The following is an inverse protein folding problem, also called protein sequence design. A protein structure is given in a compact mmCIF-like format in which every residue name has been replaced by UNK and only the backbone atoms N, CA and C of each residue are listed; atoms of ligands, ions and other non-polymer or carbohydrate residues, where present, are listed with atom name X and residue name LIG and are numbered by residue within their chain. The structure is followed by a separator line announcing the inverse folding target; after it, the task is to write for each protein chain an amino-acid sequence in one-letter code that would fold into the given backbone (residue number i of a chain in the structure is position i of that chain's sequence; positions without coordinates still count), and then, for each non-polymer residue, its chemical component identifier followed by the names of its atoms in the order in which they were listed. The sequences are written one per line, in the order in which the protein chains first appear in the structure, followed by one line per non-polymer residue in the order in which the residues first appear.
data_IF_579479637008
#
_entry.id   IF_579479637008
#
_cell.length_a   1.000
_cell.length_b   1.000
_cell.length_c   1.000
_cell.angle_alpha   90.00
_cell.angle_beta   90.00
_cell.angle_gamma   90.00
#
_symmetry.space_group_name_H-M   'P 1'
#
loop_
_entity.id
_entity.type
_entity.pdbx_description
1 polymer ?
#
# COMPACT_ATOMS: atom_id res chain seq x y z
N UNK A 1 17.37 6.49 -32.59
CA UNK A 1 18.62 6.48 -31.86
C UNK A 1 18.16 7.93 -31.05
N UNK A 2 17.80 7.77 -29.94
CA UNK A 2 17.74 8.69 -28.47
C UNK A 2 19.28 9.47 -28.90
N UNK A 3 19.40 10.58 -29.39
CA UNK A 3 20.69 10.84 -29.09
C UNK A 3 21.21 12.18 -27.57
N UNK A 4 22.32 11.24 -27.17
CA UNK A 4 22.06 11.60 -25.65
C UNK A 4 22.53 11.27 -24.39
N UNK A 5 21.63 10.28 -23.94
CA UNK A 5 21.58 9.49 -22.78
C UNK A 5 22.94 8.88 -22.72
N UNK A 6 23.89 8.48 -22.13
CA UNK A 6 25.51 8.23 -21.99
C UNK A 6 25.47 7.08 -20.60
N UNK A 7 24.48 7.50 -19.64
CA UNK A 7 24.56 6.34 -18.59
C UNK A 7 22.64 6.78 -17.79
N UNK A 8 22.26 5.23 -17.51
CA UNK A 8 20.93 4.90 -17.30
C UNK A 8 20.82 4.21 -15.74
N UNK A 9 20.49 4.44 -14.81
CA UNK A 9 19.79 3.77 -13.60
C UNK A 9 18.64 3.18 -14.07
N UNK A 10 19.00 2.00 -14.20
CA UNK A 10 17.49 0.79 -13.89
C UNK A 10 16.69 0.39 -12.52
N UNK A 11 15.91 0.73 -12.46
CA UNK A 11 15.07 -0.10 -11.07
C UNK A 11 14.89 -1.70 -11.48
N UNK A 12 15.56 -2.23 -11.06
CA UNK A 12 16.19 -4.05 -11.13
C UNK A 12 15.46 -4.38 -10.20
N UNK A 13 14.77 -5.41 -10.73
CA UNK A 13 14.03 -6.51 -9.90
C UNK A 13 14.45 -7.92 -9.95
N UNK A 14 15.43 -8.26 -11.03
CA UNK A 14 16.16 -9.90 -10.98
C UNK A 14 14.79 -10.67 -11.69
N UNK A 15 13.35 -10.00 -11.90
CA UNK A 15 12.55 -10.89 -13.19
C UNK A 15 12.75 -10.36 -14.25
N UNK A 16 12.08 -11.32 -15.02
CA UNK A 16 12.65 -12.00 -16.59
C UNK A 16 12.63 -10.42 -17.41
N UNK A 17 11.49 -9.49 -17.33
CA UNK A 17 11.59 -8.21 -17.86
C UNK A 17 12.73 -7.59 -17.74
N UNK A 18 12.97 -7.38 -16.50
CA UNK A 18 14.51 -5.74 -15.92
C UNK A 18 15.88 -6.86 -16.08
N UNK A 19 15.80 -8.21 -16.34
CA UNK A 19 16.91 -8.65 -17.03
C UNK A 19 17.14 -8.77 -18.17
N UNK A 20 16.01 -8.04 -18.87
CA UNK A 20 15.87 -8.55 -20.81
C UNK A 20 16.20 -6.76 -20.54
N UNK A 21 15.79 -6.02 -19.87
CA UNK A 21 15.96 -4.50 -20.32
C UNK A 21 17.24 -4.08 -20.51
N UNK A 22 17.99 -4.99 -19.37
CA UNK A 22 20.13 -4.41 -19.07
C UNK A 22 20.59 -4.06 -20.65
N UNK A 23 20.44 -5.71 -20.94
CA UNK A 23 21.26 -5.45 -22.50
C UNK A 23 20.57 -4.76 -23.70
N UNK A 24 19.17 -4.78 -23.46
CA UNK A 24 18.27 -3.85 -24.36
C UNK A 24 18.45 -2.35 -24.48
N UNK A 25 18.87 -1.73 -23.65
CA UNK A 25 19.53 -0.42 -23.30
C UNK A 25 20.98 -0.85 -24.32
N UNK A 26 21.54 -1.36 -23.83
CA UNK A 26 22.81 -1.08 -24.24
C UNK A 26 23.18 -1.28 -25.78
N UNK A 27 21.87 -2.33 -26.69
CA UNK A 27 21.84 -2.30 -27.96
C UNK A 27 21.38 -0.99 -28.92
N UNK A 28 20.15 -0.32 -27.88
CA UNK A 28 19.26 0.43 -28.56
C UNK A 28 20.21 2.01 -27.89
N UNK A 29 20.75 2.30 -26.79
CA UNK A 29 21.40 2.97 -26.61
C UNK A 29 22.60 3.36 -27.01
N UNK A 30 23.64 4.48 -28.02
CA UNK A 30 24.68 4.04 -28.58
C UNK A 30 26.02 4.56 -26.67
N UNK A 31 26.35 3.57 -26.60
CA UNK A 31 27.77 3.51 -26.00
C UNK A 31 27.34 3.95 -24.07
N UNK A 32 25.72 3.37 -23.99
CA UNK A 32 25.46 3.66 -22.67
C UNK A 32 25.49 2.80 -21.79
N UNK A 33 26.58 3.15 -20.62
CA UNK A 33 26.28 2.84 -19.37
C UNK A 33 24.97 2.38 -18.54
N UNK A 34 24.96 0.99 -18.12
CA UNK A 34 23.29 1.15 -17.40
C UNK A 34 24.24 0.45 -15.43
N UNK A 35 23.17 1.33 -15.17
CA UNK A 35 23.88 0.71 -13.31
C UNK A 35 22.19 0.06 -12.87
N UNK A 36 22.33 -0.75 -12.36
CA UNK A 36 21.21 -1.76 -11.51
C UNK A 36 21.06 -0.96 -10.23
N UNK A 37 19.86 -0.59 -9.67
CA UNK A 37 19.09 0.31 -8.96
C UNK A 37 17.91 -1.11 -8.40
N UNK A 38 18.48 -2.11 -6.90
CA UNK A 38 17.34 -2.63 -6.53
C UNK A 38 16.85 -2.61 -5.04
N UNK A 39 15.75 -1.90 -4.98
CA UNK A 39 15.17 -1.73 -3.82
C UNK A 39 14.77 -2.75 -3.19
N UNK A 40 15.10 -3.62 -1.67
CA UNK A 40 14.68 -3.86 -1.37
C UNK A 40 13.46 -3.14 0.19
N UNK A 41 12.41 -3.19 -0.50
CA UNK A 41 11.17 -2.93 0.48
C UNK A 41 10.69 -4.03 1.30
N UNK A 42 11.30 -5.06 1.45
CA UNK A 42 10.80 -6.39 2.45
C UNK A 42 10.32 -7.24 1.33
N UNK A 43 10.20 -7.98 0.14
CA UNK A 43 10.04 -8.55 -0.65
C UNK A 43 10.92 -10.13 -0.18
N UNK A 44 10.51 -11.07 -0.94
CA UNK A 44 11.07 -12.17 -0.46
C UNK A 44 12.15 -12.18 -0.87
N UNK A 45 13.34 -13.01 0.54
CA UNK A 45 14.70 -12.55 0.57
C UNK A 45 15.25 -13.97 -0.68
N UNK A 46 14.60 -14.85 -1.35
CA UNK A 46 14.94 -15.50 -2.39
C UNK A 46 15.16 -14.79 -3.46
N UNK A 47 13.91 -13.54 -3.80
CA UNK A 47 14.46 -12.74 -4.66
C UNK A 47 15.68 -11.71 -5.04
N UNK A 48 16.72 -11.28 -3.27
CA UNK A 48 17.62 -10.60 -3.37
C UNK A 48 18.86 -11.69 -3.56
N UNK A 49 18.42 -12.81 -3.61
CA UNK A 49 19.80 -14.08 -3.36
C UNK A 49 20.59 -13.96 -4.83
N UNK A 50 21.61 -13.62 -5.08
CA UNK A 50 22.41 -13.14 -6.25
C UNK A 50 22.16 -12.28 -7.24
N UNK A 51 21.07 -11.43 -6.92
CA UNK A 51 20.50 -9.78 -7.70
C UNK A 51 21.58 -9.39 -8.49
N UNK A 52 22.69 -8.84 -7.48
CA UNK A 52 24.12 -8.13 -8.10
C UNK A 52 24.68 -8.98 -8.95
N UNK A 53 24.79 -10.62 -9.02
CA UNK A 53 25.68 -10.88 -9.99
C UNK A 53 24.79 -11.27 -11.07
N UNK A 54 23.80 -11.22 -10.71
CA UNK A 54 22.51 -11.67 -12.22
C UNK A 54 22.50 -10.00 -12.96
N UNK A 55 22.68 -9.12 -12.06
CA UNK A 55 22.33 -7.76 -13.21
C UNK A 55 23.88 -7.31 -13.55
N UNK A 56 24.92 -7.47 -13.07
CA UNK A 56 26.30 -7.78 -13.92
C UNK A 56 26.35 -8.60 -14.76
N UNK A 57 25.90 -10.32 -14.93
CA UNK A 57 25.80 -10.97 -16.19
C UNK A 57 24.93 -10.32 -16.83
N UNK A 58 23.65 -9.51 -16.75
CA UNK A 58 23.14 -9.14 -17.92
C UNK A 58 23.69 -7.86 -18.34
N UNK A 59 24.54 -7.75 -17.72
CA UNK A 59 25.66 -6.48 -18.72
C UNK A 59 25.38 -5.46 -17.48
N UNK A 60 24.79 -4.77 -16.80
CA UNK A 60 25.54 -3.87 -15.93
C UNK A 60 26.65 -3.47 -15.56
N UNK A 61 27.06 -1.98 -15.15
CA UNK A 61 28.18 -2.07 -14.65
C UNK A 61 28.14 -1.69 -13.26
N UNK A 62 27.42 -1.57 -12.92
CA UNK A 62 26.94 -1.44 -11.12
C UNK A 62 25.87 -2.02 -10.89
N UNK A 63 25.87 -2.89 -9.70
CA UNK A 63 24.27 -2.60 -9.08
C UNK A 63 24.57 -2.42 -7.62
N UNK A 64 23.61 -1.17 -7.12
CA UNK A 64 23.20 -1.21 -5.71
C UNK A 64 22.14 -1.81 -5.46
N UNK A 65 22.32 -2.55 -4.33
CA UNK A 65 20.87 -2.87 -3.49
C UNK A 65 20.77 -1.90 -2.36
N UNK A 66 19.86 -1.87 -2.21
CA UNK A 66 19.38 -0.26 -0.93
C UNK A 66 18.48 -1.20 0.01
N UNK A 67 18.57 -1.19 1.00
CA UNK A 67 17.58 -1.89 2.15
C UNK A 67 16.78 -0.48 2.04
N UNK A 68 15.52 -0.44 2.20
CA UNK A 68 14.16 0.75 2.25
C UNK A 68 13.22 0.38 3.10
N UNK A 69 13.60 -1.35 3.79
CA UNK A 69 12.37 -1.38 4.82
C UNK A 69 11.71 -0.83 5.55
N UNK A 70 13.01 -0.58 6.89
CA UNK A 70 12.20 0.22 8.25
C UNK A 70 11.60 1.76 7.51
N UNK A 71 12.07 2.09 6.26
CA UNK A 71 12.09 3.54 5.48
C UNK A 71 10.23 3.58 5.21
N UNK A 72 10.38 2.47 4.50
CA UNK A 72 9.64 2.23 4.02
C UNK A 72 7.60 2.16 5.26
N UNK A 73 8.48 1.81 6.06
CA UNK A 73 7.07 1.41 7.19
C UNK A 73 6.75 2.83 7.74
N UNK A 74 7.80 3.68 8.29
CA UNK A 74 7.85 5.06 8.94
C UNK A 74 7.66 5.89 8.42
N UNK A 75 8.38 5.93 7.21
CA UNK A 75 7.76 7.19 6.59
C UNK A 75 6.71 7.14 4.82
N UNK A 76 6.20 6.19 4.81
CA UNK A 76 5.36 5.31 3.36
C UNK A 76 4.07 4.86 4.80
N UNK A 77 4.00 3.97 4.89
CA UNK A 77 2.95 3.38 5.74
C UNK A 77 2.18 3.71 6.55
N UNK A 78 3.02 3.96 7.72
CA UNK A 78 2.20 4.56 8.94
C UNK A 78 1.50 6.30 8.37
N UNK A 79 2.36 7.17 7.67
CA UNK A 79 1.62 8.20 7.38
C UNK A 79 0.23 8.31 6.80
N UNK A 80 0.19 6.96 5.71
CA UNK A 80 -1.05 6.76 5.08
C UNK A 80 -2.07 6.48 5.91
N UNK A 81 -1.52 5.21 6.65
CA UNK A 81 -2.39 4.27 7.57
C UNK A 81 -3.20 5.36 8.72
N UNK A 82 -2.11 6.87 9.40
CA UNK A 82 -2.93 7.63 9.83
C UNK A 82 -3.92 8.11 9.44
N UNK A 83 -4.21 8.22 8.10
CA UNK A 83 -5.25 9.04 7.04
C UNK A 83 -6.38 7.85 7.43
N UNK A 84 -6.27 6.47 7.38
CA UNK A 84 -7.55 5.93 7.26
C UNK A 84 -7.80 5.59 5.78
N UNK A 85 -6.73 6.03 4.85
CA UNK A 85 -6.90 5.47 3.52
C UNK A 85 -7.34 4.13 3.36
N UNK A 86 -8.37 3.99 2.06
CA UNK A 86 -8.57 2.52 1.77
C UNK A 86 -9.26 2.68 0.17
N UNK A 87 -8.41 2.13 -0.70
CA UNK A 87 -8.48 2.49 -2.12
C UNK A 87 -10.04 1.82 -2.58
N UNK A 88 -11.03 2.77 -2.98
CA UNK A 88 -12.59 2.14 -3.39
C UNK A 88 -12.81 0.88 -2.17
N UNK A 89 -12.78 1.52 -1.13
CA UNK A 89 -12.94 0.71 0.57
C UNK A 89 -12.09 -0.46 0.78
N UNK A 90 -11.53 -0.53 0.39
CA UNK A 90 -10.77 -2.38 0.68
C UNK A 90 -9.72 -1.95 0.55
N UNK A 91 -8.78 -1.30 -0.74
CA UNK A 91 -7.29 -1.64 -0.72
C UNK A 91 -6.57 -0.95 0.01
N UNK A 92 -5.52 -1.74 0.39
CA UNK A 92 -4.63 -1.01 1.43
C UNK A 92 -3.38 -0.49 0.94
N UNK A 93 -3.46 -0.25 -0.44
CA UNK A 93 -2.26 0.69 -1.51
C UNK A 93 -1.12 0.02 -1.07
N UNK A 94 -0.58 -1.10 -0.96
CA UNK A 94 0.44 -1.53 -0.96
C UNK A 94 1.49 -1.32 -1.95
N UNK A 95 1.69 -2.02 -3.14
CA UNK A 95 2.01 -1.54 -4.20
C UNK A 95 2.14 0.07 -4.92
N UNK A 96 0.94 1.06 -4.83
CA UNK A 96 1.55 2.52 -5.01
C UNK A 96 2.42 2.85 -3.68
N UNK A 97 1.93 2.48 -2.43
CA UNK A 97 3.41 3.07 -1.35
C UNK A 97 4.52 2.82 -1.58
N UNK A 98 4.70 1.66 -1.96
CA UNK A 98 6.23 1.17 -2.09
C UNK A 98 6.73 2.14 -3.61
N UNK A 99 6.27 2.13 -4.70
CA UNK A 99 6.84 3.07 -5.51
C UNK A 99 7.59 4.20 -5.43
N UNK A 100 6.42 5.50 -4.74
CA UNK A 100 7.28 6.93 -4.37
C UNK A 100 8.73 6.53 -3.27
N UNK A 101 8.81 5.51 -2.93
CA UNK A 101 10.22 5.37 -2.13
C UNK A 101 11.23 4.90 -2.92
N UNK A 102 10.93 4.17 -3.71
CA UNK A 102 11.86 3.27 -4.92
C UNK A 102 12.43 4.16 -5.80
N UNK A 103 11.34 5.10 -6.14
CA UNK A 103 11.61 5.98 -7.40
C UNK A 103 12.68 6.84 -6.90
N UNK A 104 12.21 7.49 -5.20
CA UNK A 104 12.88 8.50 -4.53
C UNK A 104 14.65 8.23 -4.80
N UNK A 105 14.50 6.44 -4.21
CA UNK A 105 16.02 6.27 -4.04
C UNK A 105 16.54 6.19 -5.07
N UNK A 106 15.83 5.28 -6.44
CA UNK A 106 16.98 5.69 -7.67
C UNK A 106 17.03 6.83 -8.30
N UNK A 107 16.42 7.63 -8.21
CA UNK A 107 16.68 9.25 -8.32
C UNK A 107 18.12 9.66 -7.30
N UNK A 108 18.13 9.59 -6.06
CA UNK A 108 19.07 9.68 -5.73
C UNK A 108 20.36 8.76 -6.38
N UNK A 109 20.67 7.55 -6.41
CA UNK A 109 21.57 7.10 -7.01
C UNK A 109 21.76 7.78 -8.64
N UNK A 110 21.12 7.68 -9.23
CA UNK A 110 20.59 8.58 -10.45
C UNK A 110 22.02 9.68 -10.25
N UNK A 111 21.37 10.57 -9.90
CA UNK A 111 22.48 11.80 -9.53
C UNK A 111 23.45 11.53 -8.68
N UNK A 112 23.43 10.80 -7.70
CA UNK A 112 24.93 10.53 -7.25
C UNK A 112 25.87 10.09 -8.39
N UNK A 113 25.17 8.98 -9.34
CA UNK A 113 26.47 8.46 -10.15
C UNK A 113 26.81 9.47 -11.93
N UNK A 114 25.69 10.42 -11.78
CA UNK A 114 25.67 11.48 -12.58
C UNK A 114 25.21 11.03 -13.76
N UNK A 115 24.01 10.27 -13.73
CA UNK A 115 23.55 9.42 -14.81
C UNK A 115 22.81 10.66 -15.20
N UNK A 116 22.33 10.05 -16.73
CA UNK A 116 21.79 10.94 -17.53
C UNK A 116 20.23 11.24 -17.66
N UNK A 117 19.98 9.53 -17.12
CA UNK A 117 18.02 9.14 -17.60
C UNK A 117 18.28 8.07 -16.09
N UNK A 118 16.83 7.64 -16.53
CA UNK A 118 16.14 6.45 -15.14
C UNK A 118 15.62 6.05 -15.99
N UNK A 119 15.49 4.18 -15.34
CA UNK A 119 14.32 3.24 -16.46
C UNK A 119 13.80 2.65 -15.41
N UNK A 120 12.65 1.96 -15.86
CA UNK A 120 11.62 1.06 -14.99
C UNK A 120 10.89 -0.39 -16.22
N UNK A 121 10.76 -1.32 -15.55
CA UNK A 121 9.82 -2.10 -16.37
C UNK A 121 8.74 -2.30 -16.12
N UNK A 122 8.04 -0.85 -15.73
CA UNK A 122 6.66 -1.05 -15.83
C UNK A 122 6.03 -0.99 -17.15
N UNK A 123 5.21 -1.62 -17.23
CA UNK A 123 3.88 -1.54 -18.54
C UNK A 123 3.42 -0.51 -18.96
N UNK A 124 2.82 -0.56 -20.51
CA UNK A 124 2.30 0.86 -20.73
C UNK A 124 0.55 0.67 -19.91
N UNK A 125 0.24 -0.35 -19.58
CA UNK A 125 -1.25 -0.40 -19.30
C UNK A 125 -1.16 -0.66 -17.78
N UNK A 126 -0.37 -0.62 -16.63
CA UNK A 126 -0.22 -0.12 -15.01
C UNK A 126 -0.16 0.92 -14.98
N UNK A 127 -0.76 1.16 -13.42
CA UNK A 127 -0.63 2.45 -12.45
C UNK A 127 0.92 2.65 -12.42
N UNK A 128 1.72 1.97 -12.42
CA UNK A 128 2.98 1.67 -11.91
C UNK A 128 4.27 2.78 -13.04
N UNK A 129 3.85 2.76 -13.95
CA UNK A 129 4.76 3.75 -14.93
C UNK A 129 4.13 5.15 -14.29
N UNK A 130 3.06 5.33 -13.93
CA UNK A 130 2.60 6.94 -13.63
C UNK A 130 3.42 7.37 -12.38
N UNK A 131 3.56 6.30 -11.11
CA UNK A 131 3.88 6.43 -10.03
C UNK A 131 5.34 6.76 -10.22
N UNK A 132 6.11 5.66 -10.89
CA UNK A 132 7.28 5.80 -11.32
C UNK A 132 7.80 7.33 -12.04
N UNK A 133 6.89 7.55 -13.38
CA UNK A 133 7.41 8.84 -13.68
C UNK A 133 6.96 10.08 -13.35
N UNK A 134 6.47 9.95 -12.61
CA UNK A 134 5.42 11.67 -11.43
C UNK A 134 6.41 11.90 -10.59
N UNK A 135 7.09 10.51 -10.00
CA UNK A 135 8.19 10.74 -8.85
C UNK A 135 9.49 11.27 -9.31
N UNK A 136 10.15 10.59 -10.25
CA UNK A 136 10.84 11.20 -11.68
C UNK A 136 10.88 12.83 -11.81
N UNK A 137 9.62 13.39 -12.15
CA UNK A 137 9.42 14.33 -12.67
C UNK A 137 9.22 15.34 -11.50
N UNK A 138 9.12 14.82 -10.42
CA UNK A 138 8.48 15.31 -9.22
C UNK A 138 10.28 16.03 -8.67
N UNK A 139 10.77 14.73 -8.57
CA UNK A 139 12.44 15.12 -7.70
C UNK A 139 13.62 15.53 -8.22
N UNK A 140 14.02 15.50 -9.92
CA UNK A 140 14.73 15.54 -10.77
C UNK A 140 14.11 15.62 -12.77
N UNK A 141 13.34 16.16 -12.72
CA UNK A 141 12.62 16.94 -13.92
C UNK A 141 14.00 17.00 -14.81
N UNK A 142 15.22 16.85 -14.78
CA UNK A 142 16.41 17.02 -15.90
C UNK A 142 16.60 15.62 -15.83
N UNK A 143 16.11 14.48 -15.22
CA UNK A 143 16.47 13.17 -15.66
C UNK A 143 15.74 13.13 -17.01
N UNK A 144 16.37 12.10 -18.05
CA UNK A 144 15.27 11.65 -19.06
C UNK A 144 14.81 10.26 -18.39
N UNK A 145 13.47 10.02 -18.96
CA UNK A 145 12.66 8.39 -18.78
C UNK A 145 12.94 7.65 -19.96
N UNK A 146 13.37 6.77 -19.58
CA UNK A 146 13.31 5.85 -20.72
C UNK A 146 12.99 4.09 -20.34
N UNK A 147 11.26 4.21 -20.89
CA UNK A 147 10.51 2.86 -20.82
C UNK A 147 10.33 1.98 -21.83
N UNK A 148 11.21 1.02 -21.71
CA UNK A 148 11.31 0.29 -22.70
C UNK A 148 10.14 -0.73 -23.27
N UNK A 149 9.45 -0.84 -22.30
CA UNK A 149 7.79 -1.36 -22.85
C UNK A 149 7.11 -0.37 -23.80
N UNK A 150 7.39 0.31 -23.96
CA UNK A 150 6.73 1.60 -24.73
C UNK A 150 7.63 1.87 -26.09
N UNK A 151 8.67 1.38 -26.22
CA UNK A 151 10.13 1.19 -27.12
C UNK A 151 10.02 0.17 -27.88
N UNK A 152 9.94 -1.06 -27.42
CA UNK A 152 10.93 -2.10 -27.75
C UNK A 152 9.38 -3.22 -28.50
N UNK A 153 9.61 -4.69 -28.89
CA UNK A 153 9.32 -5.00 -29.81
C UNK A 153 9.14 -6.25 -28.80
N UNK A 154 10.00 -6.51 -28.04
CA UNK A 154 9.93 -7.42 -26.98
C UNK A 154 8.10 -7.83 -26.30
N UNK A 155 7.34 -8.20 -26.77
CA UNK A 155 5.58 -7.88 -26.89
C UNK A 155 5.28 -9.46 -25.79
N UNK A 156 5.64 -10.22 -25.65
CA UNK A 156 5.29 -11.76 -25.20
C UNK A 156 6.48 -11.87 -23.93
N UNK A 157 6.32 -12.78 -22.76
CA UNK A 157 7.25 -13.64 -22.34
C UNK A 157 7.58 -14.59 -23.04
N UNK A 158 7.41 -14.88 -23.92
CA UNK A 158 8.00 -16.10 -24.97
C UNK A 158 9.65 -15.35 -25.61
N UNK A 159 8.75 -14.13 -25.76
CA UNK A 159 10.04 -13.11 -26.78
C UNK A 159 11.09 -12.66 -25.70
N UNK A 160 10.74 -12.52 -24.42
CA UNK A 160 11.62 -12.25 -23.45
C UNK A 160 12.49 -13.32 -23.12
N UNK A 161 11.89 -14.75 -23.01
CA UNK A 161 13.09 -15.43 -22.66
C UNK A 161 13.73 -16.35 -23.86
N UNK A 162 13.27 -15.77 -24.84
CA UNK A 162 14.80 -16.07 -26.49
C UNK A 162 14.80 -15.22 -26.06
N UNK A 163 14.67 -13.96 -25.91
CA UNK A 163 16.15 -12.86 -26.13
C UNK A 163 16.62 -12.93 -24.68
N UNK A 164 16.38 -13.31 -23.54
CA UNK A 164 17.94 -13.78 -22.79
C UNK A 164 18.91 -15.22 -23.22
N UNK A 165 17.89 -16.17 -23.61
CA UNK A 165 18.62 -17.09 -23.92
C UNK A 165 19.46 -17.21 -25.42
N UNK A 166 19.56 -16.30 -26.30
CA UNK A 166 20.25 -15.56 -27.25
C UNK A 166 21.27 -14.94 -26.76
N UNK A 167 21.39 -14.38 -25.76
CA UNK A 167 22.31 -13.55 -24.83
C UNK A 167 23.29 -14.43 -24.07
N UNK A 168 22.69 -15.74 -23.60
CA UNK A 168 22.98 -16.55 -22.45
C UNK A 168 22.70 -15.70 -21.28
N UNK A 169 21.96 -14.97 -20.97
CA UNK A 169 21.48 -14.75 -19.61
C UNK A 169 20.65 -15.60 -18.60
N UNK A 170 21.28 -15.72 -17.45
CA UNK A 170 20.65 -17.20 -16.84
C UNK A 170 18.73 -16.16 -16.47
N UNK A 171 18.12 -17.04 -16.43
CA UNK A 171 16.64 -16.76 -16.09
C UNK A 171 16.11 -17.65 -14.95
N UNK A 172 15.60 -17.70 -13.81
CA UNK A 172 14.07 -18.48 -13.14
C UNK A 172 12.89 -18.69 -13.98
N UNK A 173 12.72 -17.41 -14.61
CA UNK A 173 11.62 -17.57 -15.21
C UNK A 173 11.20 -18.47 -16.12
N UNK A 174 9.86 -19.30 -16.06
CA UNK A 174 9.27 -20.09 -17.25
C UNK A 174 8.30 -19.80 -17.74
N UNK A 175 7.89 -20.53 -18.43
CA UNK A 175 6.57 -20.18 -19.02
C UNK A 175 5.01 -20.54 -18.22
N UNK A 176 5.35 -21.66 -17.02
CA UNK A 176 4.84 -22.21 -16.49
C UNK A 176 4.16 -21.45 -15.55
N UNK A 177 5.02 -20.10 -14.75
CA UNK A 177 4.57 -19.20 -14.06
C UNK A 177 3.75 -18.58 -14.64
N UNK A 178 2.64 -18.18 -14.57
CA UNK A 178 1.15 -17.95 -15.21
C UNK A 178 0.67 -16.36 -14.38
N UNK A 179 1.17 -15.70 -13.03
CA UNK A 179 0.83 -15.10 -12.34
C UNK A 179 1.88 -13.97 -12.16
N UNK A 180 1.37 -12.97 -12.20
CA UNK A 180 2.11 -11.14 -11.59
C UNK A 180 2.12 -11.36 -10.50
N UNK A 181 3.18 -11.31 -9.71
CA UNK A 181 3.35 -11.28 -8.34
C UNK A 181 4.01 -10.13 -8.40
N UNK A 182 4.03 -9.32 -6.93
CA UNK A 182 4.20 -8.00 -6.48
C UNK A 182 4.07 -8.01 -5.07
N UNK A 183 5.33 -7.73 -4.42
CA UNK A 183 5.69 -8.39 -2.90
C UNK A 183 6.68 -7.39 -2.39
N UNK A 184 6.46 -6.96 -0.98
CA UNK A 184 6.69 -5.95 -0.06
C UNK A 184 6.89 -6.47 1.01
N UNK A 185 7.04 -5.80 2.23
CA UNK A 185 7.06 -6.02 3.57
C UNK A 185 5.65 -5.92 3.94
N UNK A 186 4.66 -4.93 3.32
CA UNK A 186 3.21 -4.66 3.40
C UNK A 186 1.77 -5.53 2.97
N UNK A 187 2.24 -6.13 2.15
CA UNK A 187 1.69 -7.00 0.89
C UNK A 187 1.92 -7.42 0.44
N UNK A 188 1.37 -8.83 -0.56
CA UNK A 188 1.57 -9.20 -2.04
C UNK A 188 0.34 -8.94 -2.61
N UNK A 189 0.40 -8.86 -4.30
CA UNK A 189 -0.62 -9.12 -4.96
C UNK A 189 -0.35 -10.08 -5.88
N UNK A 190 -1.73 -10.23 -6.67
CA UNK A 190 -1.90 -11.73 -7.48
C UNK A 190 -2.37 -11.13 -8.49
N UNK A 191 -1.94 -11.28 -9.85
CA UNK A 191 -3.20 -10.96 -10.95
C UNK A 191 -2.70 -11.32 -11.83
N UNK A 192 -3.27 -12.20 -13.30
CA UNK A 192 -3.45 -12.92 -13.63
C UNK A 192 -3.73 -13.70 -13.96
N UNK A 193 -3.98 -15.06 -14.87
CA UNK A 193 -3.78 -16.14 -15.18
C UNK A 193 -5.26 -16.49 -14.48
N UNK A 194 -5.66 -17.12 -13.90
CA UNK A 194 -7.35 -17.25 -13.77
C UNK A 194 -7.97 -16.36 -13.05
N UNK A 195 -7.53 -15.42 -12.69
CA UNK A 195 -8.35 -14.01 -12.39
C UNK A 195 -8.88 -13.02 -13.60
N UNK A 196 -8.12 -13.35 -14.66
CA UNK A 196 -8.87 -12.28 -16.24
C UNK A 196 -9.88 -12.81 -16.42
N UNK A 197 -10.67 -13.53 -15.91
CA UNK A 197 -12.16 -13.68 -15.77
C UNK A 197 -12.34 -13.45 -14.22
N UNK A 198 -13.80 -12.51 -14.20
CA UNK A 198 -14.08 -12.11 -13.16
C UNK A 198 -15.57 -12.93 -12.95
N UNK A 199 -15.38 -14.04 -13.66
CA UNK A 199 -16.31 -15.75 -13.39
C UNK A 199 -15.72 -17.16 -12.47
N UNK A 200 -14.19 -16.67 -12.45
CA UNK A 200 -13.91 -17.70 -11.86
C UNK A 200 -13.42 -16.98 -10.46
N UNK A 201 -13.50 -18.43 -9.70
CA UNK A 201 -12.99 -18.06 -7.95
C UNK A 201 -11.26 -18.02 -7.67
N UNK A 202 -10.58 -17.28 -6.96
CA UNK A 202 -9.60 -17.44 -7.04
C UNK A 202 -8.96 -18.54 -6.46
N UNK A 203 -7.83 -19.29 -6.85
CA UNK A 203 -8.10 -20.73 -6.28
C UNK A 203 -6.30 -20.91 -5.32
N UNK A 204 -6.07 -21.78 -4.87
CA UNK A 204 -4.89 -21.83 -3.73
C UNK A 204 -3.87 -20.85 -4.17
N UNK A 205 -3.29 -21.25 -5.59
CA UNK A 205 -2.26 -20.09 -6.17
C UNK A 205 -2.36 -18.74 -6.20
N UNK A 206 -3.37 -18.12 -5.93
CA UNK A 206 -3.75 -17.09 -6.13
C UNK A 206 -2.78 -16.20 -4.56
N UNK A 207 -3.11 -17.23 -3.63
CA UNK A 207 -2.54 -16.90 -2.50
C UNK A 207 -1.40 -17.35 -1.53
N UNK A 208 -0.63 -16.71 -1.71
CA UNK A 208 0.96 -16.96 -1.07
C UNK A 208 1.28 -16.42 0.50
N UNK A 209 1.02 -15.65 0.63
CA UNK A 209 1.19 -15.35 2.20
C UNK A 209 0.32 -16.35 3.29
N UNK A 210 -0.81 -16.26 3.15
CA UNK A 210 -1.96 -16.22 3.93
C UNK A 210 -2.60 -17.97 3.92
N UNK A 211 -2.42 -18.71 5.17
CA UNK A 211 -3.38 -19.74 4.90
C UNK A 211 -4.94 -19.53 4.73
N UNK A 212 -5.36 -20.58 3.95
CA UNK A 212 -6.82 -20.46 3.71
C UNK A 212 -7.72 -20.07 4.74
N UNK A 213 -8.39 -19.42 5.44
CA UNK A 213 -9.48 -18.90 6.35
C UNK A 213 -10.16 -20.52 6.84
N UNK A 214 -10.28 -21.48 5.78
CA UNK A 214 -11.21 -23.12 6.11
C UNK A 214 -10.16 -23.46 7.06
N UNK A 215 -8.26 -23.41 6.42
CA UNK A 215 -7.46 -24.71 7.11
C UNK A 215 -7.16 -23.46 8.46
N UNK A 216 -7.30 -22.35 8.72
CA UNK A 216 -6.51 -21.15 9.72
C UNK A 216 -6.59 -22.43 11.27
N UNK A 217 -5.98 -22.17 11.92
CA UNK A 217 -6.85 -22.70 13.35
C UNK A 217 -7.84 -22.66 13.78
N UNK A 218 -8.31 -23.73 14.60
CA UNK A 218 -9.85 -23.72 15.11
C UNK A 218 -9.70 -22.99 16.23
N UNK A 219 -8.73 -22.59 16.65
CA UNK A 219 -8.52 -21.43 17.99
C UNK A 219 -8.19 -20.37 17.50
N UNK A 220 -8.97 -19.28 18.34
CA UNK A 220 -9.39 -17.74 17.91
C UNK A 220 -7.66 -17.04 18.62
N UNK A 221 -7.02 -16.63 18.30
CA UNK A 221 -5.98 -15.76 18.81
C UNK A 221 -6.11 -14.52 19.48
N UNK A 222 -5.74 -14.25 20.78
CA UNK A 222 -5.60 -13.31 21.28
C UNK A 222 -4.46 -12.48 21.23
N UNK A 223 -4.42 -10.81 20.30
CA UNK A 223 -3.00 -9.74 19.92
C UNK A 223 -3.93 -8.71 20.92
N UNK A 224 -2.54 -8.18 21.83
CA UNK A 224 -2.81 -6.94 22.34
C UNK A 224 -1.79 -5.46 21.47
N UNK A 225 -2.04 -5.11 20.86
CA UNK A 225 -1.26 -4.32 20.40
C UNK A 225 -1.49 -2.75 21.13
N UNK A 226 -0.12 -2.28 20.97
CA UNK A 226 -0.05 -0.45 21.06
C UNK A 226 0.01 0.18 20.34
N UNK A 227 -0.89 1.08 20.40
CA UNK A 227 -0.58 2.12 19.52
C UNK A 227 -0.49 3.70 20.28
N UNK A 228 0.40 4.46 19.45
CA UNK A 228 0.60 6.07 20.00
C UNK A 228 0.96 6.57 19.07
N UNK A 229 0.17 8.04 19.29
CA UNK A 229 0.19 8.85 18.15
C UNK A 229 -0.18 8.70 16.70
N UNK A 230 -0.93 7.17 16.64
CA UNK A 230 -1.52 6.50 15.44
C UNK A 230 -0.96 5.57 14.97
N UNK A 231 0.34 5.32 15.95
CA UNK A 231 1.10 4.42 15.15
C UNK A 231 1.37 3.26 16.10
N UNK A 232 1.55 1.72 15.31
CA UNK A 232 1.76 0.50 16.14
C UNK A 232 3.13 0.29 16.80
N UNK A 233 3.05 0.56 18.27
CA UNK A 233 4.65 0.78 18.42
C UNK A 233 4.47 -0.58 19.71
N UNK A 234 4.05 -1.54 20.00
CA UNK A 234 3.68 -2.91 20.65
C UNK A 234 2.96 -3.71 19.96
N UNK A 235 3.48 -4.73 19.99
CA UNK A 235 2.43 -6.17 19.86
C UNK A 235 2.87 -7.14 20.76
N UNK A 236 1.97 -7.91 21.71
CA UNK A 236 1.71 -8.56 23.21
C UNK A 236 2.89 -8.14 23.99
N UNK A 237 2.76 -7.01 24.23
CA UNK A 237 3.70 -6.31 25.60
C UNK A 237 5.06 -5.66 24.87
N UNK A 238 5.46 -6.63 24.35
CA UNK A 238 6.52 -6.02 23.63
C UNK A 238 6.36 -4.75 22.30
N UNK A 239 7.46 -3.64 22.93
CA UNK A 239 8.14 -2.81 22.13
C UNK A 239 8.84 -2.77 20.95
N UNK A 240 8.81 -2.57 19.55
CA UNK A 240 9.29 -2.85 18.23
C UNK A 240 9.82 -1.70 17.62
N UNK A 241 10.43 -1.63 16.67
CA UNK A 241 10.73 -1.02 15.50
C UNK A 241 9.47 -1.07 14.93
N UNK A 242 9.32 -0.41 13.95
CA UNK A 242 7.94 -0.25 12.59
C UNK A 242 8.31 -1.24 11.80
N UNK A 243 9.10 -1.58 11.71
CA UNK A 243 9.63 -3.34 10.68
C UNK A 243 8.59 -4.55 11.64
N UNK A 244 9.53 -4.39 12.59
CA UNK A 244 9.19 -5.52 13.60
C UNK A 244 8.05 -5.58 13.96
N UNK A 245 6.89 -4.30 14.39
CA UNK A 245 5.83 -4.87 14.65
C UNK A 245 4.88 -4.90 13.28
N UNK A 246 5.54 -5.26 12.06
CA UNK A 246 4.60 -5.50 10.64
C UNK A 246 5.05 -6.55 10.63
N UNK A 247 6.09 -7.32 10.41
CA UNK A 247 6.60 -8.62 10.26
C UNK A 247 6.18 -9.02 11.47
N UNK A 248 5.90 -8.98 12.47
CA UNK A 248 5.14 -9.85 13.66
C UNK A 248 3.81 -9.79 13.39
N UNK A 249 3.12 -8.65 13.01
CA UNK A 249 1.89 -8.54 12.55
C UNK A 249 1.54 -9.63 11.14
N UNK A 250 2.24 -9.26 10.47
CA UNK A 250 2.22 -10.51 9.29
C UNK A 250 2.21 -11.77 9.36
N UNK A 251 3.15 -12.32 10.51
CA UNK A 251 2.85 -13.48 10.80
C UNK A 251 1.75 -14.10 11.44
N UNK A 252 1.20 -12.68 12.56
CA UNK A 252 0.39 -13.59 12.77
C UNK A 252 -0.80 -13.52 12.02
N UNK A 253 -1.33 -13.02 11.37
CA UNK A 253 -2.15 -12.33 10.44
C UNK A 253 -2.14 -13.51 9.47
N UNK A 254 -1.18 -13.64 8.95
CA UNK A 254 -1.10 -15.01 7.74
C UNK A 254 -1.28 -16.14 8.37
N UNK A 255 -0.78 -16.59 9.91
CA UNK A 255 -1.16 -17.73 10.24
C UNK A 255 -3.24 -18.00 10.03
N UNK A 256 -3.65 -17.10 10.54
CA UNK A 256 -4.91 -17.28 10.62
C UNK A 256 -5.91 -16.61 9.58
N UNK A 257 -5.36 -16.39 8.15
CA UNK A 257 -5.88 -16.27 7.10
C UNK A 257 -6.27 -14.37 6.55
N UNK A 258 -5.92 -14.00 7.49
CA UNK A 258 -6.35 -12.45 7.65
C UNK A 258 -5.93 -11.81 6.66
N UNK A 259 -6.77 -10.67 5.86
CA UNK A 259 -5.95 -9.54 5.00
C UNK A 259 -6.47 -9.82 3.72
N UNK A 260 -7.01 -11.10 3.27
CA UNK A 260 -7.11 -11.60 1.77
C UNK A 260 -8.51 -10.95 1.14
N UNK A 261 -8.31 -10.22 0.22
CA UNK A 261 -9.42 -9.12 -0.77
C UNK A 261 -9.07 -9.63 -1.90
N UNK A 262 -10.38 -9.78 -2.87
CA UNK A 262 -10.19 -10.21 -4.10
C UNK A 262 -10.95 -9.13 -4.78
N UNK A 263 -10.70 -7.90 -5.55
CA UNK A 263 -11.32 -6.96 -6.07
C UNK A 263 -11.25 -6.71 -7.15
N UNK A 264 -12.35 -5.56 -8.15
CA UNK A 264 -12.50 -5.46 -8.90
C UNK A 264 -12.26 -3.28 -9.05
N UNK A 265 -10.60 -3.37 -9.31
CA UNK A 265 -10.89 -2.06 -9.28
C UNK A 265 -10.75 -1.25 -10.48
N UNK A 266 -10.62 0.36 -10.18
CA UNK A 266 -10.32 1.04 -11.38
C UNK A 266 -9.08 1.82 -11.41
N UNK A 267 -8.49 1.24 -12.54
CA UNK A 267 -6.81 1.71 -12.88
C UNK A 267 -6.75 3.22 -13.09
N UNK A 268 -6.04 4.06 -12.88
CA UNK A 268 -5.88 5.66 -13.23
C UNK A 268 -6.26 5.78 -14.82
N UNK A 269 -5.90 4.58 -15.57
CA UNK A 269 -5.14 5.00 -16.93
C UNK A 269 -7.04 4.32 -17.34
N UNK A 270 -7.89 4.56 -16.78
CA UNK A 270 -9.38 3.90 -17.31
C UNK A 270 -9.86 2.92 -17.46
N UNK A 271 -9.09 1.89 -17.00
CA UNK A 271 -9.50 0.48 -16.78
C UNK A 271 -9.41 -0.35 -15.59
N UNK A 272 -10.14 -1.29 -16.06
CA UNK A 272 -10.46 -2.29 -14.56
C UNK A 272 -9.54 -3.16 -14.61
N UNK A 273 -8.95 -3.46 -13.77
CA UNK A 273 -8.22 -5.01 -13.06
C UNK A 273 -9.04 -5.80 -11.97
N UNK A 274 -8.73 -7.02 -12.32
CA UNK A 274 -9.41 -7.67 -10.72
C UNK A 274 -7.59 -8.26 -10.14
N UNK A 275 -7.61 -8.32 -8.90
CA UNK A 275 -6.33 -8.66 -8.17
C UNK A 275 -6.85 -9.54 -6.70
N UNK A 276 -5.69 -10.15 -6.63
CA UNK A 276 -6.05 -10.63 -5.15
C UNK A 276 -4.49 -10.09 -4.53
N UNK A 277 -5.20 -9.49 -3.10
CA UNK A 277 -4.39 -8.95 -2.27
C UNK A 277 -4.08 -9.70 -0.95
N UNK A 278 -3.19 -9.70 -0.47
CA UNK A 278 -2.92 -10.08 0.82
C UNK A 278 -2.14 -9.13 1.82
N UNK A 279 -2.74 -8.47 2.83
CA UNK A 279 -1.98 -7.63 4.02
C UNK A 279 -2.77 -7.70 5.20
N UNK A 280 -2.05 -9.19 5.63
CA UNK A 280 -2.11 -9.55 7.01
C UNK A 280 -2.24 -8.57 8.28
N UNK A 281 -0.86 -8.38 7.95
CA UNK A 281 -0.43 -7.05 9.51
C UNK A 281 -1.16 -5.56 9.18
N UNK A 282 -0.95 -5.13 7.92
CA UNK A 282 -1.84 -3.41 7.72
C UNK A 282 -3.08 -4.06 8.01
N UNK A 283 -3.88 -5.12 7.77
CA UNK A 283 -5.09 -5.17 7.94
C UNK A 283 -5.15 -5.21 10.09
N UNK A 284 -4.67 -5.91 10.40
CA UNK A 284 -4.79 -5.63 11.91
C UNK A 284 -4.43 -4.23 12.52
N UNK A 285 -3.45 -3.83 11.77
CA UNK A 285 -2.54 -2.67 12.40
C UNK A 285 -3.89 -1.68 12.07
N UNK A 286 -4.90 -1.70 10.56
CA UNK A 286 -5.78 -1.24 10.85
C UNK A 286 -6.85 -0.82 11.56
N UNK A 287 -7.58 -1.95 12.31
CA UNK A 287 -8.38 -2.42 13.05
C UNK A 287 -7.59 -1.71 14.50
N UNK A 288 -6.51 -2.33 15.25
CA UNK A 288 -5.98 -1.35 16.37
C UNK A 288 -6.15 0.33 16.31
N UNK A 289 -6.10 0.66 15.03
CA UNK A 289 -5.99 2.16 14.90
C UNK A 289 -7.55 2.68 15.29
N UNK A 290 -8.77 1.89 14.21
CA UNK A 290 -9.94 2.32 14.52
C UNK A 290 -10.10 2.46 15.85
N UNK A 291 -9.59 0.95 16.20
CA UNK A 291 -10.25 0.83 17.40
C UNK A 291 -9.52 2.07 18.72
N UNK A 292 -8.61 2.26 18.71
CA UNK A 292 -8.16 3.77 19.64
C UNK A 292 -9.14 4.91 18.89
N UNK A 293 -9.07 4.96 17.67
CA UNK A 293 -10.35 6.24 17.14
C UNK A 293 -11.55 6.21 17.98
N UNK A 294 -11.98 5.18 17.79
CA UNK A 294 -13.50 5.54 18.45
C UNK A 294 -13.01 5.47 19.84
N UNK A 295 -12.54 5.88 20.76
CA UNK A 295 -12.50 6.36 22.35
C UNK A 295 -11.95 7.92 21.74
N UNK A 296 -11.45 8.37 21.22
CA UNK A 296 -10.04 9.27 21.38
C UNK A 296 -11.06 10.35 20.33
N UNK A 297 -11.36 10.30 19.17
CA UNK A 297 -12.25 11.49 18.32
C UNK A 297 -13.87 11.45 18.72
N UNK A 298 -13.81 12.74 18.47
CA UNK A 298 -15.25 13.41 18.51
C UNK A 298 -15.98 12.85 17.36
N UNK A 299 -17.28 12.65 17.05
CA UNK A 299 -18.26 12.51 15.95
C UNK A 299 -18.10 13.23 15.03
N UNK A 300 -17.71 14.14 15.08
CA UNK A 300 -17.37 15.17 13.68
C UNK A 300 -15.57 14.77 13.19
N UNK A 301 -14.86 15.27 14.09
CA UNK A 301 -13.26 14.33 13.94
C UNK A 301 -13.46 13.28 13.22
N UNK A 302 -14.15 12.36 13.70
CA UNK A 302 -14.06 11.50 13.22
C UNK A 302 -14.65 11.30 12.08
N UNK A 303 -15.63 12.03 11.59
CA UNK A 303 -16.25 12.09 10.50
C UNK A 303 -15.25 12.83 9.66
N UNK A 304 -14.71 13.49 9.43
CA UNK A 304 -13.47 14.26 8.85
C UNK A 304 -12.14 13.05 8.82
N UNK A 305 -11.82 12.50 9.65
CA UNK A 305 -10.66 11.40 9.22
C UNK A 305 -11.13 10.55 8.14
N UNK A 306 -12.29 10.32 8.05
CA UNK A 306 -12.62 9.40 7.21
C UNK A 306 -12.69 9.86 5.60
N UNK A 307 -13.27 11.40 6.14
CA UNK A 307 -12.92 12.11 3.92
C UNK A 307 -11.75 12.32 3.98
N UNK A 308 -10.80 12.19 4.92
CA UNK A 308 -8.96 12.71 4.59
C UNK A 308 -8.66 11.22 4.14
N UNK A 309 -9.16 9.88 4.61
CA UNK A 309 -8.71 8.61 4.22
C UNK A 309 -9.15 8.46 2.53
N UNK A 310 -10.51 8.42 2.39
CA UNK A 310 -10.94 8.44 0.90
C UNK A 310 -10.03 9.90 0.24
N UNK A 311 -9.84 10.87 0.70
CA UNK A 311 -8.57 11.90 -0.41
C UNK A 311 -7.53 11.22 -0.48
N UNK A 312 -6.68 10.87 0.67
CA UNK A 312 -5.60 10.06 0.31
C UNK A 312 -5.58 8.98 -0.19
N UNK A 313 -6.34 8.55 -0.57
CA UNK A 313 -6.19 6.92 -1.12
C UNK A 313 -6.21 7.26 -2.60
N UNK A 314 -6.85 8.04 -2.90
CA UNK A 314 -6.63 8.40 -4.53
C UNK A 314 -5.57 8.83 -5.11
N UNK A 315 -4.93 9.87 -4.14
CA UNK A 315 -3.57 10.92 -3.85
C UNK A 315 -2.21 10.21 -4.27
N UNK A 316 -2.66 8.50 -3.09
CA UNK A 316 -0.95 7.69 -3.43
C UNK A 316 -1.57 6.91 -4.48
N UNK A 317 -2.92 6.28 -4.72
CA UNK A 317 -2.99 5.32 -5.96
C UNK A 317 -2.98 5.93 -7.40
N UNK A 318 -2.99 7.64 -7.24
CA UNK A 318 -2.99 8.29 -8.77
C UNK A 318 -1.29 8.47 -8.61
N UNK A 319 -0.36 8.15 -7.72
CA UNK A 319 1.12 8.39 -8.11
C UNK A 319 1.30 9.63 -7.57
N UNK A 320 0.73 10.64 -6.52
CA UNK A 320 0.45 11.53 -6.37
C UNK A 320 1.42 12.08 -4.97
N UNK A 321 2.60 11.44 -4.76
CA UNK A 321 2.94 11.23 -3.29
C UNK A 321 3.38 12.67 -3.07
N UNK A 322 4.35 12.84 -4.06
CA UNK A 322 5.34 14.16 -3.99
C UNK A 322 4.23 15.52 -4.14
N UNK A 323 2.95 15.27 -4.29
CA UNK A 323 2.09 16.55 -4.70
C UNK A 323 1.68 17.32 -2.90
N UNK A 324 1.55 18.59 -3.28
CA UNK A 324 1.54 19.62 -2.32
C UNK A 324 -0.27 18.90 -1.15
N UNK A 325 -0.65 18.84 -2.44
CA UNK A 325 -1.94 18.41 -1.21
C UNK A 325 -1.74 16.82 -0.26
N UNK A 326 -0.83 15.98 -0.86
CA UNK A 326 -0.70 14.88 -0.29
C UNK A 326 0.00 15.63 1.48
N UNK A 327 0.36 16.68 1.24
CA UNK A 327 1.25 16.58 2.62
C UNK A 327 0.21 17.54 3.09
N UNK A 328 -0.88 18.35 2.92
CA UNK A 328 -1.86 19.12 3.77
C UNK A 328 -2.66 17.94 4.52
N UNK A 329 -2.84 16.78 3.46
CA UNK A 329 -3.93 15.53 3.93
C UNK A 329 -3.07 14.64 4.93
N UNK A 330 -1.84 14.63 4.92
CA UNK A 330 -1.35 13.90 6.09
C UNK A 330 -1.42 14.72 6.96
N UNK A 331 -0.64 16.39 7.36
CA UNK A 331 -0.69 17.25 8.24
C UNK A 331 -1.95 17.06 8.76
N UNK A 332 -3.21 17.36 8.27
CA UNK A 332 -4.80 17.07 8.87
C UNK A 332 -4.76 15.90 9.86
N UNK A 333 -4.43 14.70 8.84
CA UNK A 333 -4.37 13.43 9.74
C UNK A 333 -3.15 13.22 11.16
N UNK A 334 -2.12 13.83 10.74
CA UNK A 334 -1.13 13.46 11.91
C UNK A 334 -1.51 14.84 13.16
N UNK A 335 -2.32 15.75 12.74
CA UNK A 335 -3.13 16.84 13.82
C UNK A 335 -3.80 15.89 14.73
N UNK A 336 -5.17 15.25 14.18
CA UNK A 336 -5.68 14.21 14.61
C UNK A 336 -5.37 12.93 15.44
N UNK A 337 -4.05 12.63 15.05
CA UNK A 337 -3.20 11.41 15.39
C UNK A 337 -2.84 11.46 16.74
N UNK A 338 -2.22 13.09 17.13
CA UNK A 338 -1.83 13.11 18.19
C UNK A 338 -2.77 12.75 19.55
N UNK A 339 -3.83 12.16 19.56
CA UNK A 339 -4.72 12.23 20.64
C UNK A 339 -5.05 10.38 20.44
N UNK A 340 -4.73 9.55 19.56
CA UNK A 340 -4.63 8.39 19.06
C UNK A 340 -3.68 7.28 19.76
N UNK A 341 -3.42 7.32 21.04
CA UNK A 341 -2.70 6.31 21.79
C UNK A 341 -3.58 6.15 22.46
N UNK A 342 -3.72 4.48 22.70
CA UNK A 342 -4.27 3.82 23.54
C UNK A 342 -3.71 1.90 23.51
N UNK A 343 -4.43 1.03 23.56
CA UNK A 343 -4.15 -0.53 23.47
C UNK A 343 -5.47 -0.93 23.08
N UNK A 344 -5.44 -2.00 21.97
CA UNK A 344 -6.54 -3.02 21.71
C UNK A 344 -6.16 -4.04 22.06
N UNK A 345 -7.31 -5.11 22.43
CA UNK A 345 -7.35 -6.10 22.23
C UNK A 345 -7.67 -7.08 20.82
N UNK A 346 -7.25 -7.34 19.57
CA UNK A 346 -7.39 -8.11 18.91
C UNK A 346 -8.16 -9.39 18.79
N UNK A 347 -8.66 -9.76 18.23
CA UNK A 347 -9.55 -11.36 18.05
C UNK A 347 -9.04 -11.70 16.70
N UNK A 348 -7.98 -12.54 16.41
CA UNK A 348 -7.81 -13.27 15.05
C UNK A 348 -8.17 -14.51 15.16
N UNK A 349 -9.27 -15.07 14.03
CA UNK A 349 -9.83 -16.03 13.66
C UNK A 349 -10.31 -16.07 12.21
N UNK A 350 -10.08 -17.51 11.71
CA UNK A 350 -10.64 -17.82 10.28
C UNK A 350 -10.85 -16.41 9.24
N UNK A 351 -9.89 -15.99 8.90
CA UNK A 351 -9.89 -14.62 8.21
C UNK A 351 -10.08 -13.36 8.96
N UNK A 352 -10.76 -13.02 10.43
CA UNK A 352 -11.11 -11.94 10.82
C UNK A 352 -10.65 -11.24 11.75
N UNK A 353 -10.57 -10.19 11.57
CA UNK A 353 -10.24 -9.60 12.92
C UNK A 353 -10.88 -8.93 13.47
N UNK A 354 -11.19 -8.81 14.61
CA UNK A 354 -12.28 -8.24 15.59
C UNK A 354 -11.39 -7.80 16.79
N UNK A 355 -11.86 -6.22 17.12
CA UNK A 355 -11.09 -5.51 18.31
C UNK A 355 -12.15 -5.78 18.92
N UNK A 356 -12.03 -6.30 20.49
CA UNK A 356 -12.90 -7.26 21.89
C UNK A 356 -12.42 -5.75 22.56
N UNK A 357 -11.29 -5.67 22.99
CA UNK A 357 -11.12 -4.64 24.05
C UNK A 357 -10.62 -3.89 24.26
N UNK A 358 -10.30 -2.39 24.51
CA UNK A 358 -10.31 -1.04 24.09
C UNK A 358 -9.44 -0.07 25.44
N UNK A 359 -8.73 0.55 25.50
CA UNK A 359 -8.16 1.38 26.46
C UNK A 359 -7.42 2.24 26.00
N UNK A 360 -7.44 3.76 26.08
CA UNK A 360 -7.05 5.17 26.19
C UNK A 360 -7.20 6.20 27.16
N UNK A 361 -5.87 6.55 27.35
CA UNK A 361 -5.92 7.43 28.42
C UNK A 361 -6.78 9.17 28.20
N UNK A 362 -6.94 9.36 27.04
CA UNK A 362 -8.10 10.31 26.35
C UNK A 362 -9.20 9.43 25.59
N UNK A 363 -9.25 9.05 26.46
CA UNK A 363 -11.14 8.34 26.27
C UNK A 363 -12.14 9.42 26.15
N UNK A 364 -12.95 9.56 25.44
CA UNK A 364 -14.00 10.33 25.79
C UNK A 364 -15.18 10.17 25.87
N UNK A 365 -15.46 8.47 25.70
CA UNK A 365 -15.92 7.56 26.68
C UNK A 365 -16.26 7.56 27.82
N UNK A 366 -17.00 7.65 28.47
CA UNK A 366 -17.24 8.17 29.83
C UNK A 366 -18.65 6.73 30.22
N UNK A 367 -18.03 5.84 31.20
CA UNK A 367 -19.15 5.11 31.85
C UNK A 367 -20.41 5.95 32.76
N UNK A 368 -19.98 6.85 33.26
CA UNK A 368 -20.81 7.29 34.04
C UNK A 368 -22.34 8.32 33.09
N UNK A 369 -21.83 9.10 32.14
CA UNK A 369 -23.01 9.15 30.69
C UNK A 369 -23.34 8.15 30.49
N UNK A 370 -22.29 7.17 29.75
CA UNK A 370 -23.69 6.01 29.21
C UNK A 370 -24.17 4.87 29.89
N UNK A 371 -24.01 5.25 31.37
CA UNK A 371 -24.96 4.28 31.89
C UNK A 371 -26.36 3.93 31.86
N UNK A 372 -27.04 3.13 31.99
CA UNK A 372 -28.37 2.70 31.92
C UNK A 372 -29.06 2.56 33.60
N UNK A 373 -28.18 2.93 34.63
CA UNK A 373 -28.50 2.94 36.31
C UNK A 373 -29.09 4.61 36.20
N UNK A 374 -28.65 5.01 37.74
CA UNK A 374 -29.04 6.22 38.08
C UNK A 374 -27.93 6.76 37.91
N UNK A 375 -28.20 8.12 37.38
CA UNK A 375 -26.94 9.54 37.35
C UNK A 375 -27.22 10.64 37.45
N UNK A 376 -26.49 11.43 37.78
CA UNK A 376 -26.46 12.72 38.15
C UNK A 376 -25.86 13.98 37.06
N UNK A 377 -25.17 12.91 35.89
CA UNK A 377 -24.57 13.95 35.08
C UNK A 377 -25.67 14.39 33.36
N UNK A 378 -26.75 13.84 33.34
CA UNK A 378 -26.99 14.09 32.07
C UNK A 378 -28.64 14.12 32.63
N UNK A 379 -28.78 15.55 32.23
CA UNK A 379 -30.33 16.23 32.18
C UNK A 379 -31.08 15.97 30.96
N UNK A 380 -31.94 14.75 31.26
CA UNK A 380 -33.10 14.35 30.16
C UNK A 380 -33.77 15.21 29.86
N UNK A 381 -34.28 16.62 30.55
CA UNK A 381 -34.96 17.77 29.62
C UNK A 381 -34.58 18.17 28.68
N UNK A 382 -33.25 18.48 28.54
CA UNK A 382 -32.45 19.10 27.59
C UNK A 382 -32.57 18.66 26.33
N UNK A 383 -32.88 17.10 26.57
CA UNK A 383 -33.09 16.50 24.66
C UNK A 383 -34.30 17.01 24.19
N UNK A 384 -34.97 17.31 24.59
CA UNK A 384 -36.81 17.94 24.12
C UNK A 384 -36.49 18.93 23.25
N UNK A 385 -35.69 20.02 23.86
CA UNK A 385 -35.52 21.43 23.20
C UNK A 385 -34.35 21.07 22.13
N UNK A 386 -33.50 20.03 22.61
CA UNK A 386 -32.50 19.76 21.44
C UNK A 386 -32.92 19.09 20.31
N UNK A 387 -33.96 18.41 20.37
CA UNK A 387 -34.50 17.38 19.34
C UNK A 387 -35.43 18.67 18.40
N UNK A 388 -36.46 19.47 19.15
CA UNK A 388 -36.98 20.50 18.36
C UNK A 388 -36.40 21.15 17.68
N UNK A 389 -35.01 22.01 18.04
CA UNK A 389 -34.56 22.63 17.35
C UNK A 389 -33.74 21.94 16.17
N UNK A 390 -33.21 21.26 16.42
CA UNK A 390 -31.90 19.85 15.14
C UNK A 390 -32.93 19.49 14.25
N UNK A 391 -34.72 19.16 14.76
CA UNK A 391 -35.24 18.79 13.32
C UNK A 391 -36.34 19.61 12.71
N UNK A 392 -35.96 21.38 13.02
CA UNK A 392 -36.87 22.36 13.03
C UNK A 392 -37.39 22.87 11.65
N UNK A 393 -35.54 22.15 10.78
CA UNK A 393 -35.64 22.50 8.92
C UNK A 393 -36.72 21.62 8.64
N UNK A 394 -36.47 19.87 9.21
CA UNK A 394 -37.52 19.15 8.86
C UNK A 394 -38.68 19.36 8.69
N UNK A 395 -39.19 20.21 9.63
CA UNK A 395 -40.57 20.18 10.32
C UNK A 395 -41.08 21.56 9.38
N UNK A 396 -40.30 22.52 8.94
CA UNK A 396 -40.61 23.75 8.56
C UNK A 396 -41.16 23.00 7.00
N UNK A 397 -40.00 21.97 6.06
CA UNK A 397 -40.61 21.52 4.85
C UNK A 397 -41.86 20.58 4.95
N UNK A 398 -42.11 20.29 5.63
CA UNK A 398 -43.39 19.09 5.86
C UNK A 398 -44.33 19.96 6.04
N UNK A 399 -44.51 20.99 6.40
CA UNK A 399 -45.58 22.02 6.49
C UNK A 399 -45.74 22.81 5.38
N UNK A 400 -44.53 23.24 4.59
CA UNK A 400 -44.72 23.83 3.93
C UNK A 400 -45.38 23.01 2.62
N UNK A 401 -44.92 21.92 2.53
CA UNK A 401 -45.68 20.41 1.18
C UNK A 401 -47.01 20.36 1.65
N UNK A 402 -47.50 20.31 3.04
CA UNK A 402 -48.50 20.15 3.50
C UNK A 402 -49.60 21.44 2.78
N UNK A 403 -48.92 22.55 2.87
CA UNK A 403 -49.34 23.72 2.75
C UNK A 403 -49.56 24.01 0.97
N UNK A 404 -49.02 23.31 0.36
CA UNK A 404 -49.23 23.05 -1.13
C UNK A 404 -50.10 21.52 -1.86
N UNK A 405 -50.22 20.99 -0.68
CA UNK A 405 -51.17 19.75 -1.19
C UNK A 405 -52.67 20.71 -0.71
N UNK A 406 -52.95 21.42 -0.32
CA UNK A 406 -54.31 22.26 0.15
C UNK A 406 -54.33 23.09 -1.18
#
# INVERSE_FOLDING_TARGET
MKKGIKKIVLAYSGGLDTSAIIPWLKENYDDCEVVAFVADVGQDREDLVGVEKKALQSGASECYVVDLREEFVKEYIYPVLKTGALYEGSYLLGTSMARPIIAKAQVEIALKVGADAVAHGATGKGNDQVRFESTYTALAPQLQVVAPWREWDLRSREALLDYLKERNIPTTASLEKIYSRDENAWHISTEGGVLESTWNAANQDCWVWTVDPQDAPDEAELVTVGVKHGEVVSVNGKTLSALGCLETLNTLGAKHGVGRIDIVENRLVGMKSRGCYETPGGTIMMAALRGVEQLVLDRDSYKWREQLGLEMSYVVYDGRWFAPLRHSLQAAAESLAQDVTGEVVLKLYKGQVTAIQKKADKSLYSEEFATFGEDEVYDHSHAGGFIRLYSLSSRIRALKEQNKAK
#
